data_IF_667864119005
#
_entry.id   IF_667864119005
#
_cell.length_a   1.000
_cell.length_b   1.000
_cell.length_c   1.000
_cell.angle_alpha   90.00
_cell.angle_beta   90.00
_cell.angle_gamma   90.00
#
_symmetry.space_group_name_H-M   'P 1'
#
loop_
_entity.id
_entity.type
_entity.pdbx_description
1 polymer ?
#
# COMPACT_ATOMS: atom_id res chain seq x y z
N UNK A 1 -30.65 28.76 48.83
CA UNK A 1 -29.73 28.02 48.28
C UNK A 1 -29.80 26.97 47.90
N UNK A 2 -29.17 27.21 46.50
CA UNK A 2 -29.25 26.34 45.34
C UNK A 2 -27.87 25.47 45.39
N UNK A 3 -27.94 24.09 45.68
CA UNK A 3 -27.23 22.93 45.46
C UNK A 3 -26.42 23.15 43.72
N UNK A 4 -25.31 23.24 43.74
CA UNK A 4 -24.54 23.44 42.18
C UNK A 4 -24.23 22.24 42.24
N UNK A 5 -25.10 21.32 41.33
CA UNK A 5 -24.58 19.78 41.17
C UNK A 5 -23.96 20.13 40.05
N UNK A 6 -23.11 19.17 39.26
CA UNK A 6 -22.26 19.32 38.85
C UNK A 6 -22.06 18.43 37.73
N UNK A 7 -22.35 20.22 36.26
CA UNK A 7 -21.78 19.72 35.01
C UNK A 7 -20.99 18.92 35.02
N UNK A 8 -19.57 18.80 35.55
CA UNK A 8 -18.26 17.93 35.42
C UNK A 8 -18.07 16.75 35.58
N UNK A 9 -19.78 16.51 36.23
CA UNK A 9 -19.74 14.94 36.75
C UNK A 9 -20.67 14.19 35.26
N UNK A 10 -21.64 15.04 34.94
CA UNK A 10 -22.21 14.26 33.30
C UNK A 10 -21.11 14.81 32.42
N UNK A 11 -19.99 15.18 32.25
CA UNK A 11 -19.31 15.44 31.05
C UNK A 11 -18.36 14.02 31.24
N UNK A 12 -17.46 13.51 32.37
CA UNK A 12 -17.34 12.75 32.58
C UNK A 12 -17.85 11.22 32.21
N UNK A 13 -18.95 11.44 32.57
CA UNK A 13 -19.98 10.13 31.95
C UNK A 13 -20.18 9.90 30.79
N UNK A 14 -20.20 10.98 29.66
CA UNK A 14 -20.41 11.28 28.05
C UNK A 14 -18.71 10.66 27.60
N UNK A 15 -17.57 11.69 28.48
CA UNK A 15 -16.44 10.95 27.53
C UNK A 15 -15.60 9.69 27.89
N UNK A 16 -16.23 9.03 29.03
CA UNK A 16 -16.36 7.45 29.52
C UNK A 16 -17.29 6.05 28.72
N UNK A 17 -18.40 6.89 27.81
CA UNK A 17 -19.26 6.15 27.40
C UNK A 17 -18.89 5.92 25.72
N UNK A 18 -18.38 7.06 25.19
CA UNK A 18 -17.41 7.50 24.17
C UNK A 18 -16.50 6.70 24.35
N UNK A 19 -15.49 6.81 24.94
CA UNK A 19 -14.34 6.30 25.03
C UNK A 19 -14.55 4.59 25.42
N UNK A 20 -15.58 3.92 25.86
CA UNK A 20 -15.82 2.58 25.67
C UNK A 20 -16.32 2.07 24.48
N UNK A 21 -17.38 2.94 23.82
CA UNK A 21 -17.81 2.98 22.72
C UNK A 21 -17.00 2.52 21.24
N UNK A 22 -15.62 3.35 21.31
CA UNK A 22 -15.07 3.02 20.37
C UNK A 22 -14.03 2.43 20.61
N UNK A 23 -13.70 1.71 21.56
CA UNK A 23 -12.74 0.39 21.98
C UNK A 23 -13.26 -0.93 21.66
N UNK A 24 -14.47 -0.93 21.93
CA UNK A 24 -15.46 -2.08 21.02
C UNK A 24 -15.29 -2.01 19.34
N UNK A 25 -15.13 -0.76 19.06
CA UNK A 25 -15.17 -0.83 17.72
C UNK A 25 -13.85 -0.85 16.76
N UNK A 26 -13.16 -0.91 17.27
CA UNK A 26 -11.58 -0.79 17.15
C UNK A 26 -10.97 -2.35 17.11
N UNK A 27 -11.61 -3.00 18.43
CA UNK A 27 -11.02 -4.18 18.80
C UNK A 27 -11.60 -5.35 17.43
N UNK A 28 -13.14 -5.08 16.88
CA UNK A 28 -13.11 -5.99 16.02
C UNK A 28 -12.85 -5.73 14.72
N UNK A 29 -11.52 -4.76 13.95
CA UNK A 29 -11.24 -4.87 12.41
C UNK A 29 -9.79 -5.11 12.69
N UNK A 30 -9.60 -6.49 13.73
CA UNK A 30 -7.98 -6.11 13.81
C UNK A 30 -7.77 -7.61 13.54
N UNK A 31 -8.57 -8.71 13.68
CA UNK A 31 -8.57 -10.00 13.57
C UNK A 31 -9.17 -10.68 12.83
N UNK A 32 -8.32 -11.08 11.62
CA UNK A 32 -8.63 -11.80 10.70
C UNK A 32 -8.11 -13.00 11.17
N UNK A 33 -8.49 -14.28 11.26
CA UNK A 33 -7.99 -15.64 12.20
C UNK A 33 -6.55 -15.78 11.34
N UNK A 34 -5.50 -16.27 12.14
CA UNK A 34 -4.54 -16.82 11.48
C UNK A 34 -4.60 -17.19 10.06
N UNK A 35 -5.45 -18.39 10.11
CA UNK A 35 -5.98 -19.35 9.34
C UNK A 35 -6.44 -18.38 7.73
N UNK A 36 -6.72 -17.31 7.56
CA UNK A 36 -7.56 -16.24 6.85
C UNK A 36 -6.50 -15.61 6.14
N UNK A 37 -5.08 -15.51 6.70
CA UNK A 37 -3.75 -14.40 6.48
C UNK A 37 -3.43 -15.44 4.83
N UNK A 38 -3.36 -14.23 3.94
CA UNK A 38 -2.72 -14.63 2.96
C UNK A 38 -1.08 -14.80 3.03
N UNK A 39 -0.32 -15.91 1.83
CA UNK A 39 1.08 -15.74 1.76
C UNK A 39 1.96 -15.85 0.97
N UNK A 40 2.91 -15.08 1.11
CA UNK A 40 4.19 -14.95 -0.33
C UNK A 40 4.61 -16.27 -0.55
N UNK A 41 4.82 -15.99 -1.74
CA UNK A 41 5.80 -17.40 -2.40
C UNK A 41 7.14 -17.64 -0.85
N UNK A 42 7.77 -16.54 -0.47
CA UNK A 42 8.62 -16.93 0.52
C UNK A 42 8.11 -17.27 1.84
N UNK A 43 6.93 -17.59 2.36
CA UNK A 43 6.34 -17.51 3.16
C UNK A 43 6.92 -19.01 4.46
N UNK A 44 7.02 -20.12 3.68
CA UNK A 44 7.87 -21.00 4.30
C UNK A 44 9.40 -21.14 4.50
N UNK A 45 9.87 -20.10 3.63
CA UNK A 45 11.24 -19.75 4.19
C UNK A 45 11.23 -18.98 5.18
N UNK A 46 10.47 -17.97 5.42
CA UNK A 46 10.41 -17.30 6.42
C UNK A 46 10.12 -18.00 7.86
N UNK A 47 9.38 -18.89 8.02
CA UNK A 47 9.05 -19.77 8.83
C UNK A 47 10.24 -20.65 8.87
N UNK A 48 10.96 -21.23 8.21
CA UNK A 48 11.56 -22.22 8.04
C UNK A 48 13.34 -21.72 9.13
N UNK A 49 13.88 -19.93 8.51
CA UNK A 49 14.49 -19.67 9.29
C UNK A 49 14.39 -18.58 10.29
N UNK A 50 13.17 -18.81 11.11
CA UNK A 50 12.94 -18.54 12.44
C UNK A 50 11.90 -16.78 12.35
N UNK A 51 11.60 -16.65 11.37
CA UNK A 51 10.68 -15.56 10.86
C UNK A 51 9.98 -15.27 12.02
N UNK A 52 9.58 -14.15 12.60
CA UNK A 52 8.07 -14.02 13.64
C UNK A 52 7.14 -13.16 12.80
N UNK A 53 6.21 -14.79 12.26
CA UNK A 53 5.61 -14.28 11.39
C UNK A 53 4.14 -12.81 11.97
N UNK A 54 3.66 -12.02 11.52
CA UNK A 54 2.43 -11.49 11.96
C UNK A 54 1.44 -10.68 10.82
N UNK A 55 0.23 -10.45 11.62
CA UNK A 55 -1.01 -10.13 10.24
C UNK A 55 -0.35 -8.57 9.68
N UNK A 56 -0.15 -8.38 8.41
CA UNK A 56 0.04 -7.27 8.20
C UNK A 56 -0.77 -7.23 6.61
N UNK A 57 -1.62 -5.73 6.17
CA UNK A 57 -2.63 -5.95 5.20
C UNK A 57 -3.25 -6.69 4.92
N UNK A 58 -3.73 -7.96 5.32
CA UNK A 58 -3.95 -9.33 5.25
C UNK A 58 -3.50 -10.19 4.91
N UNK A 59 -2.17 -10.16 5.10
CA UNK A 59 -1.01 -11.42 4.48
C UNK A 59 -0.11 -11.77 6.08
N UNK A 60 0.32 -12.63 5.43
CA UNK A 60 1.15 -13.12 6.84
C UNK A 60 2.55 -12.86 6.64
N UNK A 61 3.41 -12.07 7.40
CA UNK A 61 4.55 -10.85 7.09
C UNK A 61 5.75 -11.29 8.14
N UNK A 62 7.22 -11.82 7.91
CA UNK A 62 7.65 -11.88 8.66
C UNK A 62 8.56 -9.94 9.61
N UNK A 63 8.14 -9.95 10.67
CA UNK A 63 8.52 -8.77 11.27
C UNK A 63 9.96 -8.41 11.33
N UNK A 64 10.35 -9.84 11.86
CA UNK A 64 11.74 -10.08 12.90
C UNK A 64 12.01 -11.56 12.82
N UNK A 65 13.35 -11.74 12.80
CA UNK A 65 14.42 -12.56 12.64
C UNK A 65 15.12 -13.10 13.90
N UNK A 66 16.05 -13.61 14.03
CA UNK A 66 16.61 -13.92 15.31
C UNK A 66 17.24 -12.42 15.52
N UNK A 67 17.98 -11.47 14.72
CA UNK A 67 18.34 -9.86 15.04
C UNK A 67 17.21 -9.49 15.69
N UNK A 68 17.70 -8.19 16.34
CA UNK A 68 16.84 -7.32 16.71
C UNK A 68 16.51 -6.40 15.73
N UNK A 69 15.01 -5.49 15.56
CA UNK A 69 14.69 -4.78 14.37
C UNK A 69 15.60 -3.76 14.42
N UNK A 70 16.44 -3.49 15.78
CA UNK A 70 17.62 -2.16 15.60
C UNK A 70 18.63 -2.89 14.87
N UNK A 71 19.25 -3.70 15.20
CA UNK A 71 20.62 -4.41 14.43
C UNK A 71 20.03 -4.80 12.75
N UNK A 72 18.85 -4.95 12.26
CA UNK A 72 18.55 -5.46 11.19
C UNK A 72 18.59 -4.37 10.33
N UNK A 73 17.68 -2.75 11.10
CA UNK A 73 17.91 -1.53 10.50
C UNK A 73 19.70 -1.04 10.58
N UNK A 74 20.22 -1.10 11.46
CA UNK A 74 21.40 -0.73 11.01
C UNK A 74 22.15 -1.40 9.95
N UNK A 75 22.32 -3.09 9.90
CA UNK A 75 22.55 -3.81 8.78
C UNK A 75 22.46 -3.59 7.58
N UNK A 76 21.15 -2.91 7.30
CA UNK A 76 20.44 -2.36 6.04
C UNK A 76 21.32 -1.11 5.58
N UNK A 77 21.40 -0.12 6.35
CA UNK A 77 21.95 0.59 6.10
C UNK A 77 23.66 0.84 5.86
N UNK A 78 24.09 -0.51 6.44
CA UNK A 78 25.69 -0.51 6.72
C UNK A 78 26.22 -1.35 5.18
N UNK A 79 25.48 -2.51 5.10
CA UNK A 79 25.31 -3.69 4.53
C UNK A 79 24.40 -3.92 3.08
N UNK A 80 23.37 -3.12 3.44
CA UNK A 80 22.32 -3.64 2.25
C UNK A 80 21.32 -5.08 2.93
N UNK A 81 20.08 -4.90 2.24
CA UNK A 81 19.06 -5.97 3.06
C UNK A 81 17.92 -6.15 1.86
N UNK A 82 17.94 -7.28 1.64
CA UNK A 82 16.58 -7.83 0.73
C UNK A 82 15.38 -7.90 1.75
N UNK A 83 13.99 -7.44 1.05
CA UNK A 83 12.96 -7.52 1.42
C UNK A 83 11.92 -7.91 0.84
N UNK A 84 11.17 -8.75 1.47
CA UNK A 84 10.26 -9.77 0.63
C UNK A 84 8.71 -8.86 0.88
N UNK A 85 8.62 -7.88 0.02
CA UNK A 85 7.38 -7.18 -0.79
C UNK A 85 6.22 -7.73 -1.76
N UNK A 86 6.15 -8.74 -1.67
CA UNK A 86 5.42 -10.04 -2.60
C UNK A 86 3.90 -9.80 -1.88
N UNK A 87 3.46 -8.98 -1.13
CA UNK A 87 2.63 -8.53 -0.99
C UNK A 87 1.74 -7.64 -1.71
N UNK A 88 2.67 -6.86 -2.27
CA UNK A 88 2.52 -5.51 -2.96
C UNK A 88 2.03 -5.84 -4.23
N UNK A 89 1.17 -5.11 -4.78
CA UNK A 89 1.19 -5.19 -5.88
C UNK A 89 1.55 -4.62 -7.32
N UNK A 90 2.46 -5.29 -8.13
CA UNK A 90 2.91 -5.04 -9.33
C UNK A 90 2.35 -5.24 -10.82
N UNK A 91 2.40 -3.64 -11.07
CA UNK A 91 1.54 -3.98 -12.99
C UNK A 91 2.04 -3.24 -13.67
N UNK A 92 2.02 -3.35 -15.12
CA UNK A 92 2.48 -2.60 -16.00
C UNK A 92 1.56 -1.96 -16.72
N UNK A 93 1.89 -0.53 -17.33
CA UNK A 93 1.16 0.19 -18.10
C UNK A 93 1.80 0.16 -19.36
N UNK A 94 1.07 -0.04 -20.81
CA UNK A 94 2.01 -0.40 -21.52
C UNK A 94 0.84 0.19 -22.92
N UNK A 95 1.59 0.80 -23.55
CA UNK A 95 0.93 1.44 -25.54
C UNK A 95 1.75 2.65 -25.22
N UNK A 96 1.40 3.70 -26.60
CA UNK A 96 1.90 4.53 -27.08
C UNK A 96 1.54 5.71 -26.09
N UNK A 97 0.45 5.88 -25.31
CA UNK A 97 0.13 7.11 -24.85
C UNK A 97 -0.23 6.35 -23.10
N UNK A 98 0.39 5.40 -22.35
CA UNK A 98 0.57 4.97 -21.09
C UNK A 98 0.88 6.49 -20.49
N UNK A 99 2.40 6.86 -21.05
CA UNK A 99 2.82 8.27 -19.83
C UNK A 99 1.57 9.35 -19.34
N UNK A 100 0.83 9.66 -20.72
CA UNK A 100 -0.27 10.82 -21.06
C UNK A 100 -1.01 10.57 -20.18
N UNK A 101 -1.58 8.68 -20.14
CA UNK A 101 -2.51 8.10 -19.64
C UNK A 101 -2.34 8.62 -17.54
N UNK A 102 -1.35 7.98 -17.54
CA UNK A 102 -0.90 7.71 -16.20
C UNK A 102 -0.79 9.39 -15.07
N UNK A 103 -0.36 10.01 -16.04
CA UNK A 103 -0.48 11.68 -15.72
C UNK A 103 -1.42 12.32 -15.65
N UNK A 104 -2.81 11.32 -15.68
CA UNK A 104 -3.77 11.99 -15.29
C UNK A 104 -4.42 11.46 -13.77
N UNK A 105 -3.55 10.24 -13.43
CA UNK A 105 -4.02 9.67 -12.20
C UNK A 105 -3.19 10.29 -10.99
N UNK A 106 -1.76 10.26 -11.49
CA UNK A 106 -0.90 10.81 -10.23
C UNK A 106 0.02 12.26 -10.28
N UNK A 107 0.35 12.25 -9.34
CA UNK A 107 1.03 14.07 -8.83
C UNK A 107 2.03 14.03 -10.07
N UNK A 108 3.15 13.16 -9.83
CA UNK A 108 4.60 13.13 -10.79
C UNK A 108 4.44 13.40 -12.27
N UNK A 109 5.71 14.42 -12.51
CA UNK A 109 5.87 14.80 -13.85
C UNK A 109 6.62 13.01 -14.65
N UNK A 110 6.06 12.40 -15.51
CA UNK A 110 6.53 11.03 -15.57
C UNK A 110 6.76 11.13 -17.00
N UNK A 111 6.19 11.80 -17.81
CA UNK A 111 7.16 12.20 -19.06
C UNK A 111 8.92 12.59 -19.20
N UNK A 112 8.66 13.70 -18.29
CA UNK A 112 10.14 13.79 -17.62
C UNK A 112 11.02 12.94 -17.20
N UNK A 113 10.81 12.18 -16.74
CA UNK A 113 11.71 10.91 -15.81
C UNK A 113 12.37 10.09 -17.16
N UNK A 114 13.80 10.19 -16.89
CA UNK A 114 14.18 9.26 -18.17
C UNK A 114 13.86 7.98 -18.10
N UNK A 115 14.31 6.81 -18.91
CA UNK A 115 14.17 5.69 -19.09
C UNK A 115 14.99 4.90 -18.39
N UNK A 116 14.20 3.65 -17.19
CA UNK A 116 15.27 3.29 -16.27
C UNK A 116 15.39 3.74 -15.11
N UNK A 117 14.28 4.79 -14.91
CA UNK A 117 14.21 5.91 -13.56
C UNK A 117 12.90 5.92 -12.79
N UNK A 118 13.04 5.62 -11.98
CA UNK A 118 11.64 6.29 -11.41
C UNK A 118 11.47 6.92 -9.77
N UNK A 119 10.13 6.90 -9.76
CA UNK A 119 9.68 8.23 -8.74
C UNK A 119 8.33 7.92 -7.88
N UNK A 120 8.82 7.98 -6.81
CA UNK A 120 7.45 8.14 -5.08
C UNK A 120 6.81 9.00 -5.86
N UNK A 121 4.88 8.89 -6.18
CA UNK A 121 3.69 9.30 -6.78
C UNK A 121 2.72 8.75 -5.37
N UNK A 122 1.64 9.82 -5.70
CA UNK A 122 0.52 9.81 -5.60
C UNK A 122 -0.96 10.15 -6.32
N UNK A 123 -1.23 8.63 -6.42
CA UNK A 123 -2.80 8.91 -7.02
C UNK A 123 -3.80 9.73 -6.31
N UNK A 124 -4.28 11.14 -7.03
CA UNK A 124 -5.57 11.82 -6.58
C UNK A 124 -6.50 12.05 -7.16
N UNK A 125 -7.84 11.91 -6.97
CA UNK A 125 -9.02 11.92 -7.34
C UNK A 125 -9.16 13.54 -8.16
N UNK A 126 -10.30 14.00 -8.94
CA UNK A 126 -10.90 15.06 -8.99
C UNK A 126 -10.60 16.29 -8.17
N UNK A 127 -10.19 16.70 -6.88
CA UNK A 127 -10.64 17.36 -6.34
C UNK A 127 -9.36 17.58 -5.38
N UNK A 128 -7.70 16.88 -5.89
CA UNK A 128 -6.73 16.79 -5.26
C UNK A 128 -6.61 15.96 -4.20
N UNK A 129 -7.26 15.51 -3.61
CA UNK A 129 -7.36 14.04 -2.44
C UNK A 129 -7.30 13.14 -2.73
N UNK A 130 -5.32 12.82 -1.71
CA UNK A 130 -4.92 11.52 -1.86
C UNK A 130 -5.78 10.46 -1.55
N UNK A 131 -5.11 9.57 -2.67
CA UNK A 131 -5.99 7.90 -3.00
C UNK A 131 -5.37 6.93 -2.47
N UNK A 132 -3.78 6.67 -2.80
CA UNK A 132 -2.83 5.95 -2.39
C UNK A 132 -1.54 6.53 -2.94
N UNK A 133 -0.72 6.21 -2.24
CA UNK A 133 0.64 6.47 -2.88
C UNK A 133 1.09 5.48 -3.49
N UNK A 134 2.23 5.99 -4.46
CA UNK A 134 2.83 4.25 -5.45
C UNK A 134 4.13 4.58 -6.29
N UNK A 135 4.81 3.76 -6.01
CA UNK A 135 5.84 3.74 -6.69
C UNK A 135 6.49 3.76 -8.35
N UNK A 136 6.41 3.87 -9.12
CA UNK A 136 6.62 4.34 -10.67
C UNK A 136 7.91 4.17 -11.20
N UNK A 137 8.13 3.42 -12.18
CA UNK A 137 9.04 3.36 -12.82
C UNK A 137 9.00 3.62 -14.67
N UNK A 138 9.93 3.97 -15.01
CA UNK A 138 9.87 4.72 -16.34
C UNK A 138 10.65 3.73 -17.57
N UNK A 139 9.99 2.25 -17.64
CA UNK A 139 10.72 1.75 -18.49
C UNK A 139 11.29 1.53 -19.63
N UNK A 140 10.36 2.31 -20.69
CA UNK A 140 10.31 3.14 -21.58
C UNK A 140 9.42 4.05 -21.72
N UNK A 141 9.33 4.84 -23.08
CA UNK A 141 8.27 5.45 -22.82
C UNK A 141 6.67 4.99 -23.44
N UNK A 142 6.58 3.75 -23.84
CA UNK A 142 5.47 3.07 -24.14
C UNK A 142 5.30 1.96 -22.96
N UNK A 143 6.08 1.75 -21.86
CA UNK A 143 6.00 0.83 -20.90
C UNK A 143 6.61 1.66 -19.29
N UNK A 144 5.42 1.80 -18.44
CA UNK A 144 5.68 2.33 -17.34
C UNK A 144 5.46 0.71 -16.33
N UNK A 145 6.17 0.56 -15.38
CA UNK A 145 5.93 -0.36 -14.39
C UNK A 145 5.74 0.16 -13.05
N UNK A 146 4.72 0.18 -12.34
CA UNK A 146 4.38 0.72 -10.98
C UNK A 146 3.81 -0.34 -9.58
N UNK A 147 3.84 0.13 -8.40
CA UNK A 147 3.18 -0.79 -7.32
C UNK A 147 2.61 -0.03 -6.50
N UNK A 148 1.22 -1.08 -6.42
CA UNK A 148 0.38 -0.20 -5.37
C UNK A 148 0.36 -1.10 -3.80
N UNK A 149 -0.30 -0.40 -3.40
CA UNK A 149 -0.07 -0.72 -1.93
C UNK A 149 -1.17 -2.40 -1.40
N UNK A 150 -0.56 -3.04 -0.76
CA UNK A 150 -1.17 -4.84 -0.86
C UNK A 150 -2.67 -4.25 -0.36
N UNK A 151 -2.71 -3.45 1.03
CA UNK A 151 -4.06 -2.78 1.75
C UNK A 151 -4.85 -2.28 0.60
N UNK A 152 -4.77 -1.23 -0.21
CA UNK A 152 -5.10 -0.69 -1.59
C UNK A 152 -5.63 -1.06 -2.57
N UNK A 153 -4.71 -2.39 -2.99
CA UNK A 153 -4.80 -2.84 -4.27
C UNK A 153 -6.27 -3.04 -4.62
N UNK A 154 -6.89 -3.50 -4.53
CA UNK A 154 -8.85 -3.67 -4.90
C UNK A 154 -8.82 -2.09 -5.06
N UNK A 155 -8.83 -1.11 -4.68
CA UNK A 155 -9.54 0.15 -4.52
C UNK A 155 -8.72 1.12 -5.70
N UNK A 156 -7.33 0.94 -5.65
CA UNK A 156 -6.05 1.45 -7.05
C UNK A 156 -6.61 1.04 -8.24
N UNK A 157 -6.52 -0.73 -8.14
CA UNK A 157 -7.00 -1.57 -9.43
C UNK A 157 -8.37 -0.37 -10.18
N UNK A 158 -9.20 -0.52 -9.39
CA UNK A 158 -10.80 0.00 -9.76
C UNK A 158 -10.58 1.15 -10.16
N UNK A 159 -9.64 2.38 -9.92
CA UNK A 159 -9.19 3.80 -9.71
C UNK A 159 -9.05 3.69 -11.35
N UNK A 160 -7.75 2.98 -11.57
CA UNK A 160 -6.86 2.79 -12.71
C UNK A 160 -7.62 2.15 -13.76
N UNK A 161 -8.56 0.63 -13.76
CA UNK A 161 -9.24 0.70 -14.48
C UNK A 161 -10.61 1.90 -14.77
N UNK A 162 -10.93 2.31 -14.32
CA UNK A 162 -12.36 3.08 -14.42
C UNK A 162 -11.89 4.04 -15.21
N UNK A 163 -10.93 5.06 -14.98
CA UNK A 163 -9.97 5.77 -15.81
C UNK A 163 -9.36 5.43 -17.21
N UNK A 164 -8.54 4.41 -17.29
CA UNK A 164 -7.99 3.09 -18.42
C UNK A 164 -9.43 3.35 -19.53
N UNK A 165 -10.82 3.02 -18.89
CA UNK A 165 -12.01 2.83 -20.11
C UNK A 165 -12.36 3.79 -20.35
N UNK A 166 -12.42 5.00 -19.90
CA UNK A 166 -12.69 6.29 -19.87
C UNK A 166 -11.69 6.63 -21.60
N UNK A 167 -10.15 6.55 -20.45
CA UNK A 167 -9.18 6.91 -21.53
C UNK A 167 -9.51 6.37 -23.15
N UNK A 168 -9.59 5.34 -22.74
CA UNK A 168 -9.85 3.97 -24.32
C UNK A 168 -10.61 4.63 -25.20
N UNK A 169 -12.06 4.88 -24.72
CA UNK A 169 -13.37 5.40 -25.17
C UNK A 169 -12.92 6.76 -26.29
N UNK A 170 -11.90 7.48 -25.41
CA UNK A 170 -11.73 8.83 -26.48
C UNK A 170 -10.47 8.40 -27.16
N UNK A 171 -10.25 7.01 -27.76
CA UNK A 171 -8.91 6.72 -28.83
C UNK A 171 -7.55 6.47 -28.59
N UNK A 172 -7.43 6.42 -26.97
CA UNK A 172 -6.41 6.52 -26.44
C UNK A 172 -6.20 5.02 -26.08
N UNK A 173 -4.69 4.75 -26.70
CA UNK A 173 -3.71 3.19 -26.81
C UNK A 173 -2.99 3.30 -25.04
N UNK A 174 -3.63 2.46 -24.63
CA UNK A 174 -3.31 2.09 -23.07
C UNK A 174 -3.51 0.53 -22.85
N UNK A 175 -2.85 -0.01 -22.21
CA UNK A 175 -3.04 -1.15 -21.82
C UNK A 175 -2.59 -1.88 -20.21
N UNK A 176 -2.96 -2.53 -19.31
CA UNK A 176 -2.42 -2.98 -18.36
C UNK A 176 -1.91 -4.57 -18.32
N UNK A 177 -1.09 -5.21 -17.55
CA UNK A 177 -1.06 -6.19 -17.45
C UNK A 177 -0.49 -6.27 -15.45
N UNK A 178 -1.43 -7.28 -14.75
CA UNK A 178 -1.00 -7.16 -13.67
C UNK A 178 0.17 -8.20 -13.28
N UNK A 179 1.06 -7.72 -12.60
CA UNK A 179 2.39 -9.17 -12.62
C UNK A 179 2.26 -10.48 -11.15
N UNK A 180 0.88 -10.91 -11.28
CA UNK A 180 0.35 -12.01 -9.72
C UNK A 180 1.20 -13.00 -9.92
N UNK A 181 1.41 -13.21 -11.29
CA UNK A 181 2.79 -14.57 -11.44
C UNK A 181 3.73 -14.36 -10.98
N UNK A 182 4.29 -13.51 -10.13
CA UNK A 182 5.69 -12.98 -9.80
C UNK A 182 5.42 -12.27 -8.85
N UNK A 183 6.89 -12.57 -7.98
CA UNK A 183 6.81 -12.58 -6.74
C UNK A 183 8.20 -10.78 -6.82
N UNK A 184 7.72 -10.03 -6.17
CA UNK A 184 8.29 -8.42 -5.73
C UNK A 184 9.28 -8.74 -4.65
N UNK A 185 10.75 -8.71 -4.57
CA UNK A 185 11.28 -8.11 -3.69
C UNK A 185 12.38 -6.95 -3.64
N UNK A 186 12.37 -6.21 -2.39
CA UNK A 186 13.17 -5.04 -2.39
C UNK A 186 14.53 -5.27 -2.00
N UNK A 187 15.53 -4.77 -3.00
CA UNK A 187 16.83 -4.55 -2.54
C UNK A 187 17.52 -3.13 -2.06
N UNK A 188 17.34 -2.87 -0.93
CA UNK A 188 18.22 -1.61 -0.14
C UNK A 188 19.82 -1.39 0.51
#
# INVERSE_FOLDING_TARGET
>A
KMRGGSLWQLGQSITRRLAQSDKKVVSRRYFASEADLKKTALYDFHVAHGGKMVPFAGWSMPIQYKDSIMDSTVNCRENGSLFDVAHMCGLSLKGKDCVPFLETLVVADVAGLAPGTGSLTVFTNEKGGAIDDSVITKVTDEHIYLVVNAGCRDKDLAHIEEHMKAFKSKGGDVSWHIHDERSLLALQ
#
